data_IF_874391217986
#
_entry.id   IF_874391217986
#
_cell.length_a   1.000
_cell.length_b   1.000
_cell.length_c   1.000
_cell.angle_alpha   90.00
_cell.angle_beta   90.00
_cell.angle_gamma   90.00
#
_symmetry.space_group_name_H-M   'P 1'
#
loop_
_entity.id
_entity.type
_entity.pdbx_description
1 polymer ?
#
# COMPACT_ATOMS: atom_id res chain seq x y z
N UNK A 1 32.25 15.02 65.83
CA UNK A 1 31.53 15.66 65.05
C UNK A 1 31.50 15.63 63.65
N UNK A 2 30.93 15.15 62.98
CA UNK A 2 31.26 14.40 61.08
C UNK A 2 31.53 16.00 60.44
N UNK A 3 32.58 15.91 60.02
CA UNK A 3 32.64 16.65 58.56
C UNK A 3 32.34 16.32 57.46
N UNK A 4 31.30 17.18 56.61
CA UNK A 4 30.52 16.88 55.53
C UNK A 4 31.42 17.50 54.15
N UNK A 5 31.90 16.36 53.58
CA UNK A 5 32.18 16.44 52.07
C UNK A 5 31.74 17.51 51.34
N UNK A 6 31.96 18.26 50.65
CA UNK A 6 31.23 18.97 49.33
C UNK A 6 32.46 18.74 48.16
N UNK A 7 32.18 17.56 47.65
CA UNK A 7 33.14 17.53 46.31
C UNK A 7 31.64 18.24 45.22
N UNK A 8 32.64 19.39 44.37
CA UNK A 8 31.46 19.14 43.07
C UNK A 8 31.95 18.78 42.05
N UNK A 9 31.32 17.64 41.52
CA UNK A 9 31.51 16.78 40.59
C UNK A 9 30.99 18.02 38.91
N UNK A 10 31.71 18.71 38.47
CA UNK A 10 30.97 19.32 37.48
C UNK A 10 30.64 17.84 36.17
N UNK A 11 29.69 17.77 36.28
CA UNK A 11 28.84 16.98 35.05
C UNK A 11 29.04 17.70 33.61
N UNK A 12 29.43 17.44 33.09
CA UNK A 12 29.29 17.41 31.31
C UNK A 12 28.84 16.93 30.39
N UNK A 13 27.45 17.90 30.47
CA UNK A 13 26.31 17.20 29.12
C UNK A 13 26.65 17.23 28.50
N UNK A 14 27.48 16.66 27.50
CA UNK A 14 27.25 16.42 26.17
C UNK A 14 25.85 16.31 25.39
N UNK A 15 25.80 17.08 24.81
CA UNK A 15 24.20 16.67 24.07
C UNK A 15 24.97 15.37 22.92
N UNK A 16 24.32 14.37 23.32
CA UNK A 16 24.42 13.27 22.10
C UNK A 16 23.33 13.92 20.66
N UNK A 17 23.57 14.31 19.87
CA UNK A 17 23.15 14.98 18.91
C UNK A 17 23.00 13.36 18.04
N UNK A 18 21.58 12.82 18.60
CA UNK A 18 21.18 11.85 17.30
C UNK A 18 21.49 11.76 16.14
N UNK A 19 22.41 11.88 15.56
CA UNK A 19 22.60 11.46 14.02
C UNK A 19 21.56 9.57 14.21
N UNK A 20 20.22 9.55 13.98
CA UNK A 20 20.01 8.04 13.29
C UNK A 20 19.95 8.52 11.89
N UNK A 21 19.96 7.47 11.15
CA UNK A 21 20.17 7.15 9.27
C UNK A 21 18.51 8.29 9.10
N UNK A 22 18.80 9.41 8.54
CA UNK A 22 17.38 9.73 7.89
C UNK A 22 16.47 8.79 7.55
N UNK A 23 15.39 8.48 8.42
CA UNK A 23 14.83 7.57 8.13
C UNK A 23 14.25 8.03 6.78
N UNK A 24 14.28 6.73 5.74
CA UNK A 24 13.79 7.37 4.15
C UNK A 24 12.33 7.78 4.65
N UNK A 25 12.29 9.24 3.99
CA UNK A 25 10.87 9.40 4.34
C UNK A 25 9.70 8.84 3.66
N UNK A 26 8.66 8.23 4.55
CA UNK A 26 8.14 7.79 4.17
C UNK A 26 7.30 7.46 3.32
N UNK A 27 7.18 9.10 2.41
CA UNK A 27 6.53 10.04 1.42
C UNK A 27 7.45 9.27 -0.34
N UNK A 28 8.82 9.31 0.09
CA UNK A 28 9.58 9.45 -1.33
C UNK A 28 9.66 7.90 -1.61
N UNK A 29 9.78 7.77 -2.98
CA UNK A 29 9.88 6.88 -3.79
C UNK A 29 10.90 6.57 -4.53
N UNK A 30 11.94 6.09 -4.06
CA UNK A 30 13.37 5.91 -4.67
C UNK A 30 13.96 4.44 -4.69
N UNK A 31 13.34 3.60 -5.02
CA UNK A 31 13.53 2.06 -4.58
C UNK A 31 12.05 1.22 -4.70
N UNK A 32 12.15 -0.05 -4.70
CA UNK A 32 11.41 -0.67 -4.67
C UNK A 32 10.29 -0.73 -3.84
N UNK A 33 8.93 -0.37 -3.81
CA UNK A 33 7.84 -0.13 -3.22
C UNK A 33 6.63 -0.79 -3.12
N UNK A 34 5.69 -0.98 -1.94
CA UNK A 34 4.30 -1.02 -2.68
C UNK A 34 3.43 -0.01 -2.10
N UNK A 35 2.38 1.17 -2.98
CA UNK A 35 2.33 1.91 -2.69
C UNK A 35 0.78 2.06 -1.89
N UNK A 36 0.54 1.08 -2.58
CA UNK A 36 -1.14 0.70 -2.04
C UNK A 36 -1.79 -0.62 -2.79
N UNK A 37 -2.90 -1.25 -1.93
CA UNK A 37 -3.57 -2.20 -2.13
C UNK A 37 -5.01 -2.00 -2.39
N UNK A 38 -5.87 -2.18 -3.41
CA UNK A 38 -7.41 -2.29 -3.47
C UNK A 38 -8.12 -3.39 -3.51
N UNK A 39 -9.33 -3.15 -2.86
CA UNK A 39 -10.19 -4.34 -2.81
C UNK A 39 -11.63 -3.51 -3.91
N UNK A 40 -11.99 -4.30 -4.68
CA UNK A 40 -13.53 -3.68 -5.10
C UNK A 40 -14.56 -4.12 -4.68
N UNK A 41 -14.22 -4.76 -3.31
CA UNK A 41 -15.65 -4.81 -2.44
C UNK A 41 -14.68 -4.90 -0.96
N UNK A 42 -14.28 -3.26 -0.23
CA UNK A 42 -13.63 -3.48 0.81
C UNK A 42 -14.20 -4.41 1.93
N UNK A 43 -15.31 -3.82 2.68
CA UNK A 43 -16.13 -5.39 3.37
C UNK A 43 -17.60 -5.87 2.07
N UNK A 44 -16.97 -7.12 2.01
CA UNK A 44 -17.51 -8.09 0.84
C UNK A 44 -19.06 -8.80 1.51
N UNK A 45 -19.66 -9.19 0.39
CA UNK A 45 -20.78 -10.65 1.13
C UNK A 45 -19.96 -11.66 1.17
N UNK A 46 -20.59 -12.68 2.16
CA UNK A 46 -19.50 -13.60 2.49
C UNK A 46 -19.95 -14.82 1.36
N UNK A 47 -18.46 -15.34 1.23
CA UNK A 47 -18.36 -16.27 0.39
C UNK A 47 -18.52 -15.93 -1.10
N UNK A 48 -18.10 -14.40 -1.48
CA UNK A 48 -18.38 -14.05 -2.52
C UNK A 48 -16.77 -13.66 -3.71
N UNK A 49 -16.57 -13.74 -4.73
CA UNK A 49 -15.24 -13.15 -5.21
C UNK A 49 -15.01 -11.42 -4.74
N UNK A 50 -13.43 -10.99 -4.12
CA UNK A 50 -13.21 -10.35 -3.74
C UNK A 50 -12.09 -9.93 -5.03
N UNK A 51 -12.01 -8.89 -5.61
CA UNK A 51 -10.41 -8.72 -6.84
C UNK A 51 -9.74 -7.70 -5.62
N UNK A 52 -8.26 -7.84 -5.32
CA UNK A 52 -7.32 -7.08 -4.96
C UNK A 52 -6.50 -6.53 -6.31
N UNK A 53 -5.93 -5.57 -6.02
CA UNK A 53 -5.13 -4.66 -6.85
C UNK A 53 -3.73 -4.09 -5.87
N UNK A 54 -2.46 -4.86 -6.57
CA UNK A 54 -1.23 -3.84 -6.22
C UNK A 54 -1.11 -2.33 -6.79
N UNK A 55 -0.88 -1.35 -6.15
CA UNK A 55 0.24 -0.57 -6.71
C UNK A 55 1.49 0.01 -6.37
N UNK A 56 2.31 -0.51 -7.24
CA UNK A 56 3.26 -0.59 -6.71
C UNK A 56 4.64 0.01 -7.61
N UNK A 57 5.81 0.36 -7.07
CA UNK A 57 6.92 1.15 -8.32
C UNK A 57 7.82 0.93 -7.82
N UNK A 58 8.80 1.23 -8.57
CA UNK A 58 10.62 0.58 -8.58
C UNK A 58 11.15 2.00 -8.88
N UNK A 59 12.01 2.69 -8.48
CA UNK A 59 12.59 3.64 -8.87
C UNK A 59 13.82 3.69 -8.61
N UNK A 60 14.61 2.09 -8.36
CA UNK A 60 16.13 2.41 -8.34
C UNK A 60 16.79 2.50 -9.40
N UNK A 61 17.20 3.36 -9.46
CA UNK A 61 18.39 3.99 -10.71
C UNK A 61 17.73 4.70 -11.98
N UNK A 62 18.20 4.18 -12.98
CA UNK A 62 17.23 4.95 -14.70
C UNK A 62 17.05 3.94 -15.32
N UNK A 63 17.19 2.90 -15.04
CA UNK A 63 16.80 1.63 -15.76
C UNK A 63 15.87 0.80 -15.25
N UNK A 64 14.56 0.69 -15.32
CA UNK A 64 13.79 -0.44 -15.36
C UNK A 64 14.25 -2.05 -14.91
N UNK A 65 14.07 -2.49 -13.75
CA UNK A 65 14.18 -3.89 -13.78
C UNK A 65 13.01 -4.87 -13.86
N UNK A 66 13.11 -6.07 -14.17
CA UNK A 66 12.09 -7.01 -13.93
C UNK A 66 11.78 -7.48 -12.23
N UNK A 67 10.58 -7.46 -12.31
CA UNK A 67 10.30 -7.46 -11.31
C UNK A 67 8.85 -9.07 -11.05
N UNK A 68 9.39 -9.67 -10.17
CA UNK A 68 7.73 -10.08 -9.82
C UNK A 68 7.08 -9.86 -8.86
N UNK A 69 5.58 -9.91 -8.97
CA UNK A 69 4.97 -9.66 -7.86
C UNK A 69 4.01 -11.38 -7.79
N UNK A 70 3.67 -11.62 -6.16
CA UNK A 70 2.70 -12.74 -5.81
C UNK A 70 1.57 -12.40 -5.09
N UNK A 71 0.88 -13.32 -4.80
CA UNK A 71 -0.54 -13.09 -4.07
C UNK A 71 -0.32 -14.41 -3.53
N UNK A 72 -0.69 -14.61 -1.97
CA UNK A 72 -1.19 -16.02 -1.66
C UNK A 72 -2.56 -15.93 -0.70
N UNK A 73 -3.54 -16.16 -0.82
CA UNK A 73 -5.02 -16.25 -0.53
C UNK A 73 -5.43 -17.57 0.13
N UNK A 74 -6.55 -17.64 0.89
CA UNK A 74 -6.97 -19.29 1.17
C UNK A 74 -6.92 -18.99 2.33
N UNK A 75 -6.25 -18.18 3.16
CA UNK A 75 -6.49 -18.16 4.08
C UNK A 75 -7.72 -17.52 4.90
N UNK A 76 -8.83 -18.41 5.49
CA UNK A 76 -10.44 -17.72 5.74
C UNK A 76 -10.68 -18.22 7.48
N UNK A 77 -10.91 -16.79 8.49
CA UNK A 77 -11.43 -17.33 9.28
C UNK A 77 -9.89 -17.92 10.67
N UNK A 78 -8.78 -17.67 10.00
CA UNK A 78 -7.89 -17.99 10.99
C UNK A 78 -7.88 -17.87 12.84
N UNK A 79 -7.42 -18.80 13.30
CA UNK A 79 -7.23 -18.92 14.70
C UNK A 79 -6.72 -17.34 15.04
N UNK A 80 -7.82 -16.79 15.90
CA UNK A 80 -7.61 -15.35 16.59
C UNK A 80 -7.70 -14.42 15.32
N UNK A 81 -7.90 -14.71 14.55
CA UNK A 81 -7.90 -13.32 13.10
C UNK A 81 -6.55 -13.18 12.95
N UNK A 82 -5.23 -13.90 13.40
CA UNK A 82 -4.02 -13.94 13.29
C UNK A 82 -3.89 -14.12 11.95
N UNK A 83 -2.71 -13.56 11.22
CA UNK A 83 -2.18 -13.81 10.18
C UNK A 83 -0.96 -14.99 10.32
N UNK A 84 -0.82 -14.72 11.52
CA UNK A 84 0.03 -16.37 11.57
C UNK A 84 -0.90 -17.32 11.64
N UNK A 85 -1.78 -17.50 11.88
CA UNK A 85 -2.79 -18.94 11.81
C UNK A 85 -2.82 -19.17 10.45
N UNK A 86 -2.59 -18.28 9.29
CA UNK A 86 -2.97 -18.70 7.81
C UNK A 86 -1.73 -19.72 7.54
N UNK A 87 -0.79 -19.95 7.94
CA UNK A 87 -0.07 -20.67 7.91
C UNK A 87 0.05 -22.29 8.06
N UNK A 88 -0.94 -22.78 9.08
CA UNK A 88 -1.39 -23.47 9.30
C UNK A 88 -2.32 -24.43 8.45
N UNK A 89 -3.48 -23.21 7.61
CA UNK A 89 -4.41 -23.54 6.45
C UNK A 89 -3.88 -23.91 5.12
N UNK A 90 -2.30 -23.42 4.91
CA UNK A 90 -1.87 -23.27 3.69
C UNK A 90 -0.61 -24.56 3.50
N UNK A 91 -0.09 -25.02 4.80
CA UNK A 91 0.49 -26.74 5.14
C UNK A 91 -0.53 -27.54 4.73
N UNK A 92 -1.78 -27.63 5.01
CA UNK A 92 -3.00 -28.01 5.15
C UNK A 92 -3.43 -28.44 3.32
N UNK A 93 -3.58 -26.83 2.78
CA UNK A 93 -3.64 -27.17 1.35
C UNK A 93 -2.65 -27.53 0.26
N UNK A 94 -1.44 -27.29 1.03
CA UNK A 94 -0.16 -27.88 -0.11
C UNK A 94 -0.16 -29.42 -0.13
N UNK A 95 -1.01 -30.13 1.00
CA UNK A 95 -0.98 -31.67 0.85
C UNK A 95 0.11 -32.11 1.02
N UNK A 96 0.36 -33.70 1.05
CA UNK A 96 1.72 -34.40 1.17
C UNK A 96 2.50 -34.37 0.16
N UNK A 97 3.65 -34.12 -0.10
CA UNK A 97 4.52 -34.21 -1.20
C UNK A 97 4.03 -35.07 -2.58
N UNK A 98 4.49 -35.05 -3.55
CA UNK A 98 4.49 -35.81 -4.71
C UNK A 98 5.87 -36.02 -4.89
N UNK A 99 6.00 -37.22 -5.68
CA UNK A 99 7.62 -37.49 -6.12
C UNK A 99 7.78 -37.26 -7.42
N UNK A 100 7.28 -35.84 -7.85
CA UNK A 100 7.95 -34.84 -8.82
C UNK A 100 7.02 -33.77 -9.23
N UNK A 101 8.13 -32.84 -8.49
CA UNK A 101 7.75 -31.00 -9.30
C UNK A 101 6.45 -30.52 -8.60
N UNK A 102 6.31 -30.38 -7.48
CA UNK A 102 5.29 -29.74 -6.57
C UNK A 102 4.88 -28.63 -6.72
N UNK A 103 5.21 -28.04 -7.81
CA UNK A 103 4.61 -26.60 -8.33
C UNK A 103 3.10 -26.62 -9.51
N UNK A 104 3.28 -27.22 -10.62
CA UNK A 104 2.54 -27.72 -11.50
C UNK A 104 1.71 -28.66 -11.02
N UNK A 105 0.31 -28.19 -10.79
CA UNK A 105 -0.87 -29.49 -10.44
C UNK A 105 -1.17 -29.84 -9.35
N UNK A 106 -0.51 -29.40 -7.87
CA UNK A 106 -1.33 -29.68 -7.04
C UNK A 106 -2.63 -29.06 -7.06
N UNK A 107 -4.21 -29.68 -6.97
CA UNK A 107 -5.33 -29.30 -7.03
C UNK A 107 -5.69 -28.18 -5.72
N UNK A 108 -5.97 -26.63 -6.16
CA UNK A 108 -6.47 -25.83 -5.70
C UNK A 108 -5.56 -24.98 -5.15
N UNK A 109 -3.82 -25.37 -5.61
CA UNK A 109 -3.05 -24.84 -5.53
C UNK A 109 -3.33 -23.31 -6.31
N UNK A 110 -3.59 -23.09 -7.27
CA UNK A 110 -4.25 -22.27 -8.32
C UNK A 110 -4.71 -21.18 -7.65
N UNK A 111 -6.00 -21.33 -6.72
CA UNK A 111 -6.48 -20.79 -6.22
C UNK A 111 -5.88 -20.09 -4.96
N UNK A 112 -5.01 -20.62 -4.30
CA UNK A 112 -4.32 -19.85 -3.49
C UNK A 112 -3.60 -19.01 -3.85
N UNK A 113 -2.61 -19.77 -5.22
CA UNK A 113 -1.70 -18.52 -5.94
C UNK A 113 -2.17 -17.85 -6.89
N UNK A 114 -1.21 -16.60 -6.89
CA UNK A 114 -1.27 -15.61 -8.36
C UNK A 114 -0.28 -15.28 -8.66
N UNK A 115 0.20 -14.70 -9.33
CA UNK A 115 1.57 -13.51 -9.59
C UNK A 115 1.12 -12.38 -10.30
N UNK A 116 1.41 -11.41 -10.70
CA UNK A 116 0.91 -9.96 -11.14
C UNK A 116 0.21 -8.94 -9.93
N UNK A 117 -0.37 -8.33 -10.79
CA UNK A 117 -0.51 -7.14 -9.69
C UNK A 117 -2.35 -7.41 -9.56
N UNK A 118 -3.01 -8.41 -9.70
CA UNK A 118 -4.43 -8.61 -9.71
C UNK A 118 -4.76 -9.98 -9.08
N UNK A 119 -5.50 -10.44 -7.69
CA UNK A 119 -5.78 -11.39 -7.41
C UNK A 119 -7.23 -11.59 -6.92
N UNK A 120 -7.53 -12.28 -7.10
CA UNK A 120 -9.21 -13.17 -7.06
C UNK A 120 -8.90 -13.56 -5.78
N UNK A 121 -9.46 -13.60 -4.39
CA UNK A 121 -9.76 -14.47 -3.59
C UNK A 121 -11.64 -14.20 -3.43
N UNK A 122 -12.17 -15.47 -2.90
CA UNK A 122 -13.38 -15.99 -1.72
C UNK A 122 -13.08 -15.73 -0.54
N UNK A 123 -14.13 -14.51 -0.57
CA UNK A 123 -14.36 -13.79 1.06
C UNK A 123 -14.70 -14.70 2.37
N UNK A 124 -14.32 -14.79 3.27
CA UNK A 124 -14.47 -16.13 4.39
C UNK A 124 -16.36 -16.28 4.25
N UNK A 125 -16.67 -16.78 5.09
CA UNK A 125 -17.87 -17.65 5.71
C UNK A 125 -17.74 -17.07 6.83
N UNK A 126 -19.28 -16.36 6.86
CA UNK A 126 -19.78 -15.59 8.56
C UNK A 126 -19.19 -16.53 9.42
N UNK A 127 -18.98 -15.88 10.60
CA UNK A 127 -18.79 -16.72 12.12
C UNK A 127 -20.07 -15.82 12.98
N UNK A 128 -21.07 -17.29 13.46
CA UNK A 128 -22.17 -16.95 14.26
C UNK A 128 -21.52 -16.20 15.67
N UNK A 129 -20.19 -17.05 15.96
CA UNK A 129 -19.83 -15.78 17.44
C UNK A 129 -18.53 -14.98 16.81
N UNK A 130 -19.28 -13.62 17.00
CA UNK A 130 -17.95 -12.75 16.78
C UNK A 130 -16.81 -13.05 17.98
N UNK A 131 -15.95 -12.65 17.28
CA UNK A 131 -14.39 -12.56 18.42
C UNK A 131 -14.55 -12.20 19.73
N UNK A 132 -15.52 -10.59 19.46
CA UNK A 132 -15.64 -9.40 20.37
C UNK A 132 -16.90 -9.32 20.45
N UNK A 133 -17.83 -9.78 21.98
CA UNK A 133 -18.92 -9.47 22.60
C UNK A 133 -19.41 -7.52 21.96
N UNK A 134 -20.43 -7.95 21.57
CA UNK A 134 -21.25 -6.73 20.83
C UNK A 134 -20.27 -6.21 19.95
N UNK A 135 -19.83 -6.97 18.82
CA UNK A 135 -19.44 -6.83 17.11
C UNK A 135 -20.39 -7.78 16.71
N UNK A 136 -20.94 -6.93 15.34
CA UNK A 136 -21.54 -7.61 13.94
C UNK A 136 -20.45 -9.30 14.15
N UNK A 137 -21.43 -10.03 13.86
CA UNK A 137 -21.06 -11.40 12.94
C UNK A 137 -20.66 -11.07 11.78
N UNK A 138 -18.82 -11.54 11.22
CA UNK A 138 -18.31 -11.31 10.11
C UNK A 138 -17.59 -12.48 10.15
N UNK A 139 -16.73 -12.43 8.79
CA UNK A 139 -16.01 -13.23 8.04
C UNK A 139 -14.56 -12.67 7.93
N UNK A 140 -13.54 -13.25 8.25
CA UNK A 140 -11.99 -12.60 7.53
C UNK A 140 -11.35 -13.46 6.64
N UNK A 141 -11.02 -13.14 5.69
CA UNK A 141 -9.76 -13.27 4.53
C UNK A 141 -8.76 -12.23 4.96
N UNK A 142 -7.69 -13.19 5.25
CA UNK A 142 -6.17 -12.45 4.97
C UNK A 142 -5.70 -12.94 3.32
N UNK A 143 -4.96 -12.15 2.43
CA UNK A 143 -4.32 -12.17 1.42
C UNK A 143 -3.09 -11.94 1.64
N UNK A 144 -1.93 -12.20 1.36
CA UNK A 144 -0.71 -11.89 1.12
C UNK A 144 -0.32 -11.46 -0.01
N UNK A 145 0.63 -10.58 -0.12
CA UNK A 145 1.30 -10.17 -1.63
C UNK A 145 2.44 -9.75 -0.85
N UNK A 146 3.28 -10.11 -1.93
CA UNK A 146 4.97 -9.36 -2.46
C UNK A 146 5.69 -8.93 -3.99
N UNK A 147 6.29 -7.91 -3.63
CA UNK A 147 6.94 -7.69 -4.77
C UNK A 147 8.69 -7.93 -4.87
N UNK A 148 8.92 -8.65 -5.89
CA UNK A 148 10.60 -8.96 -5.70
C UNK A 148 11.39 -8.54 -6.93
N UNK A 149 12.32 -7.60 -6.91
CA UNK A 149 13.26 -7.14 -7.95
C UNK A 149 14.27 -8.11 -7.93
N UNK A 150 14.07 -9.68 -8.37
CA UNK A 150 14.19 -10.22 -8.78
C UNK A 150 13.58 -11.59 -8.81
N UNK A 151 14.47 -13.13 -8.62
CA UNK A 151 13.13 -14.42 -9.01
C UNK A 151 12.80 -14.64 -7.49
N UNK A 152 11.67 -15.28 -7.50
CA UNK A 152 10.64 -15.42 -6.38
C UNK A 152 11.29 -17.44 -6.10
N UNK A 153 11.45 -17.58 -4.78
CA UNK A 153 11.74 -18.95 -4.67
C UNK A 153 10.59 -19.40 -4.34
N UNK A 154 9.76 -20.34 -5.12
CA UNK A 154 8.50 -20.93 -4.98
C UNK A 154 8.51 -22.10 -4.46
N UNK A 155 10.05 -23.22 -4.62
CA UNK A 155 10.23 -24.29 -4.70
C UNK A 155 10.69 -24.17 -2.73
N UNK A 156 11.22 -23.90 -2.55
CA UNK A 156 12.01 -22.96 -1.07
C UNK A 156 11.03 -23.08 -0.20
N UNK A 157 10.13 -22.09 -1.14
CA UNK A 157 9.00 -21.33 0.47
C UNK A 157 7.94 -22.76 0.05
N UNK A 158 7.63 -23.41 -0.24
CA UNK A 158 6.58 -24.70 -0.21
C UNK A 158 7.27 -26.03 0.88
N UNK A 159 8.88 -26.24 0.79
CA UNK A 159 9.81 -27.30 1.47
C UNK A 159 9.57 -26.52 2.49
N UNK A 160 10.00 -24.93 2.81
CA UNK A 160 9.50 -24.54 4.28
C UNK A 160 8.57 -24.73 5.23
N UNK A 161 7.74 -24.41 4.75
CA UNK A 161 6.14 -24.90 5.07
C UNK A 161 6.34 -26.05 5.56
N UNK A 162 6.07 -27.18 4.38
CA UNK A 162 5.87 -28.17 4.40
C UNK A 162 7.09 -28.98 6.09
N UNK A 163 8.39 -28.73 6.03
CA UNK A 163 8.97 -28.69 7.30
C UNK A 163 8.79 -27.64 8.48
N UNK A 164 7.85 -27.43 8.55
CA UNK A 164 7.50 -26.60 9.55
C UNK A 164 8.87 -25.63 10.37
N UNK A 165 9.57 -24.85 9.42
CA UNK A 165 10.52 -23.74 9.39
C UNK A 165 10.09 -22.31 8.99
N UNK A 166 9.14 -22.43 9.77
CA UNK A 166 8.48 -20.90 9.65
C UNK A 166 8.07 -20.62 10.96
N UNK A 167 9.11 -19.43 11.35
CA UNK A 167 9.19 -18.50 12.65
C UNK A 167 8.20 -17.28 12.54
N UNK A 168 8.22 -16.60 10.84
CA UNK A 168 7.84 -15.35 11.59
C UNK A 168 6.87 -15.26 10.26
N UNK A 169 6.78 -14.19 9.47
CA UNK A 169 6.41 -13.99 7.87
C UNK A 169 7.11 -13.92 6.81
N UNK A 170 8.20 -13.54 7.16
CA UNK A 170 9.32 -13.16 6.45
C UNK A 170 10.24 -14.68 5.48
N UNK A 171 10.12 -15.56 6.91
CA UNK A 171 10.02 -17.16 6.98
C UNK A 171 8.90 -17.90 5.94
N UNK A 172 7.66 -17.21 6.15
CA UNK A 172 6.35 -17.67 5.91
C UNK A 172 6.36 -17.68 3.98
N UNK A 173 6.54 -16.81 3.55
CA UNK A 173 6.99 -16.45 2.19
C UNK A 173 8.08 -16.51 1.55
N UNK A 174 7.76 -16.88 0.04
CA UNK A 174 8.88 -17.35 -0.90
C UNK A 174 9.70 -15.75 -0.45
N UNK A 175 10.60 -15.95 -0.72
CA UNK A 175 12.05 -15.46 -0.34
C UNK A 175 12.66 -14.85 -2.34
N UNK A 176 12.98 -13.60 -2.26
CA UNK A 176 13.48 -12.96 -3.41
C UNK A 176 14.74 -13.45 -3.50
N UNK A 177 15.51 -13.79 -4.57
CA UNK A 177 16.54 -14.04 -5.04
C UNK A 177 16.85 -13.25 -5.98
N UNK A 178 18.89 -12.81 -5.79
CA UNK A 178 19.19 -12.19 -7.02
C UNK A 178 19.27 -13.02 -7.86
N UNK A 179 18.78 -12.77 -9.24
CA UNK A 179 19.29 -13.67 -10.60
C UNK A 179 20.33 -13.64 -10.73
N UNK A 180 21.90 -13.19 -10.48
CA UNK A 180 23.05 -13.36 -10.70
C UNK A 180 23.67 -14.43 -9.43
N UNK A 181 23.16 -13.67 -7.92
CA UNK A 181 24.29 -14.42 -7.24
C UNK A 181 23.57 -15.55 -6.99
N UNK A 182 22.20 -15.71 -6.67
CA UNK A 182 20.95 -16.88 -6.30
C UNK A 182 21.07 -16.74 -4.86
N UNK A 183 21.71 -15.99 -4.14
CA UNK A 183 21.44 -15.56 -2.80
C UNK A 183 20.01 -14.74 -2.57
N UNK A 184 19.67 -14.41 -1.29
CA UNK A 184 18.44 -13.12 -0.81
C UNK A 184 18.81 -12.23 -1.51
N UNK A 185 17.68 -11.59 -2.03
CA UNK A 185 18.01 -9.89 -2.61
C UNK A 185 18.25 -9.38 -1.57
N UNK A 186 18.64 -7.66 -1.80
CA UNK A 186 19.15 -7.14 -0.79
C UNK A 186 17.63 -6.28 -0.23
N UNK A 187 17.19 -5.88 0.96
CA UNK A 187 16.54 -5.83 1.51
C UNK A 187 15.79 -4.71 0.96
N UNK A 188 16.13 -3.56 0.07
CA UNK A 188 15.29 -2.83 -0.75
C UNK A 188 14.74 -3.27 -1.85
N UNK A 189 14.99 -4.27 -2.29
CA UNK A 189 14.71 -5.40 -3.37
C UNK A 189 13.03 -6.22 -3.17
N UNK A 190 13.14 -6.46 -1.90
CA UNK A 190 11.67 -7.35 -1.44
C UNK A 190 10.91 -6.71 -0.34
N UNK A 191 9.49 -6.17 -1.20
CA UNK A 191 8.61 -5.85 -0.25
C UNK A 191 7.51 -7.22 -0.22
N UNK A 192 7.16 -7.04 1.07
CA UNK A 192 5.68 -8.21 1.47
C UNK A 192 5.13 -7.46 2.70
N UNK A 193 3.83 -8.13 2.38
CA UNK A 193 2.91 -7.34 3.23
C UNK A 193 1.71 -8.55 2.98
N UNK A 194 0.24 -7.73 3.94
CA UNK A 194 -1.12 -8.89 3.77
C UNK A 194 -1.90 -7.20 3.88
N UNK A 195 -3.10 -8.24 3.17
CA UNK A 195 -4.58 -7.13 3.17
C UNK A 195 -5.50 -8.08 3.99
N UNK A 196 -6.65 -7.30 4.43
CA UNK A 196 -7.70 -7.89 5.48
C UNK A 196 -8.97 -7.40 4.30
N UNK A 197 -9.65 -9.18 3.93
CA UNK A 197 -11.17 -8.73 3.86
C UNK A 197 -12.16 -9.41 4.79
N UNK A 198 -13.08 -8.24 5.62
CA UNK A 198 -14.11 -8.64 6.08
C UNK A 198 -15.09 -8.80 5.55
N UNK A 199 -15.72 -9.64 5.91
CA UNK A 199 -16.93 -10.19 5.06
C UNK A 199 -18.68 -9.72 6.02
N UNK A 200 -19.62 -9.87 5.88
CA UNK A 200 -21.08 -9.08 6.14
C UNK A 200 -21.91 -9.99 5.65
N UNK A 201 -22.55 -10.41 6.38
CA UNK A 201 -23.95 -11.02 5.84
C UNK A 201 -25.18 -10.24 5.73
N UNK A 202 -25.38 -8.76 6.29
CA UNK A 202 -25.98 -7.68 6.42
C UNK A 202 -25.54 -6.65 4.92
N UNK A 203 -25.78 -6.47 4.45
CA UNK A 203 -25.66 -5.40 3.13
C UNK A 203 -25.30 -4.06 3.35
N UNK A 204 -25.86 -3.61 5.22
CA UNK A 204 -25.73 -2.71 5.80
C UNK A 204 -24.53 -1.91 5.99
N UNK A 205 -23.39 -3.77 6.36
CA UNK A 205 -22.30 -3.25 6.76
C UNK A 205 -21.39 -2.81 5.93
N UNK A 206 -21.68 -3.39 4.52
CA UNK A 206 -20.84 -2.83 3.36
C UNK A 206 -20.07 -1.55 2.92
N UNK A 207 -19.03 -1.25 2.48
CA UNK A 207 -18.83 0.09 2.12
C UNK A 207 -18.42 0.07 0.66
N UNK A 208 -18.58 1.35 -0.18
CA UNK A 208 -17.31 1.58 -1.30
C UNK A 208 -15.79 1.98 -0.92
N UNK A 209 -15.41 1.73 -2.27
CA UNK A 209 -13.86 2.81 -1.94
C UNK A 209 -14.05 4.25 -2.32
N UNK A 210 -13.33 4.91 -1.92
CA UNK A 210 -12.94 6.39 -1.91
C UNK A 210 -12.83 6.35 -3.31
N UNK A 211 -13.73 8.30 -3.52
CA UNK A 211 -13.90 8.11 -5.32
C UNK A 211 -13.13 9.81 -5.53
N UNK A 212 -11.69 9.46 -6.28
CA UNK A 212 -11.10 10.37 -7.02
C UNK A 212 -12.00 11.18 -7.94
N UNK A 213 -11.86 12.16 -8.35
CA UNK A 213 -12.59 13.13 -9.08
C UNK A 213 -14.16 13.42 -8.90
N UNK A 214 -14.87 14.20 -10.06
CA UNK A 214 -15.87 13.65 -9.87
C UNK A 214 -17.04 12.78 -10.81
N UNK A 215 -18.11 13.04 -10.84
CA UNK A 215 -18.86 11.54 -11.19
C UNK A 215 -18.71 11.66 -12.92
N UNK A 216 -18.79 13.35 -13.18
CA UNK A 216 -19.00 13.72 -14.37
C UNK A 216 -17.63 13.73 -15.26
N UNK A 217 -16.42 13.15 -15.33
CA UNK A 217 -14.99 13.41 -15.52
C UNK A 217 -14.43 14.17 -16.12
N UNK A 218 -14.49 15.05 -14.56
CA UNK A 218 -13.99 16.48 -14.73
C UNK A 218 -12.44 16.09 -14.19
N UNK A 219 -11.83 17.21 -13.44
CA UNK A 219 -10.59 16.76 -13.09
C UNK A 219 -10.37 16.08 -11.61
N UNK A 220 -9.05 15.22 -11.67
CA UNK A 220 -8.73 14.45 -10.65
C UNK A 220 -7.60 14.85 -9.47
N UNK A 221 -7.17 15.66 -10.04
CA UNK A 221 -6.07 16.53 -9.70
C UNK A 221 -5.83 18.15 -9.89
N UNK A 222 -5.24 18.74 -8.75
CA UNK A 222 -5.00 20.19 -8.48
C UNK A 222 -3.71 20.50 -8.36
N UNK A 223 -3.03 20.67 -8.97
CA UNK A 223 -1.73 21.76 -8.38
C UNK A 223 -1.93 23.31 -8.41
N UNK A 224 -1.24 24.14 -7.23
CA UNK A 224 -1.54 25.05 -6.95
C UNK A 224 -2.87 25.83 -6.91
N UNK A 225 -3.64 24.57 -6.70
CA UNK A 225 -5.49 24.75 -7.44
C UNK A 225 -5.60 25.40 -8.74
N UNK A 226 -4.86 24.84 -9.74
CA UNK A 226 -4.94 24.14 -11.07
C UNK A 226 -4.99 22.89 -11.32
N UNK A 227 -6.07 22.62 -12.06
CA UNK A 227 -6.54 21.12 -12.66
C UNK A 227 -5.25 20.97 -13.78
N UNK A 228 -4.85 19.85 -13.38
CA UNK A 228 -3.99 19.06 -14.59
C UNK A 228 -3.97 17.46 -14.57
N UNK A 229 -3.59 17.15 -15.74
CA UNK A 229 -4.05 16.17 -16.53
C UNK A 229 -3.38 14.84 -15.54
N UNK A 230 -4.12 13.87 -15.50
CA UNK A 230 -3.38 12.26 -14.62
C UNK A 230 -3.22 11.52 -15.49
N UNK A 231 -2.27 10.98 -15.25
CA UNK A 231 -1.63 9.48 -15.56
C UNK A 231 -2.49 8.40 -15.98
N UNK A 232 -3.07 8.15 -14.67
CA UNK A 232 -4.29 7.41 -14.32
C UNK A 232 -5.02 7.62 -12.96
N UNK A 233 -5.95 7.28 -12.88
CA UNK A 233 -6.80 6.82 -11.70
C UNK A 233 -7.40 5.23 -11.21
N UNK A 234 -7.29 4.88 -10.04
CA UNK A 234 -7.62 3.30 -9.48
C UNK A 234 -7.10 2.73 -10.71
N UNK A 235 -7.84 1.74 -11.15
CA UNK A 235 -7.50 0.16 -11.80
C UNK A 235 -6.35 0.92 -13.05
N UNK A 236 -6.41 1.81 -13.94
CA UNK A 236 -6.00 2.74 -14.34
C UNK A 236 -4.25 2.78 -14.40
N UNK A 237 -3.96 2.60 -12.83
CA UNK A 237 -2.54 3.04 -12.29
C UNK A 237 -2.09 1.44 -12.66
N UNK A 238 -2.81 0.29 -12.40
CA UNK A 238 -2.36 -0.93 -12.45
C UNK A 238 -2.56 -1.29 -13.70
N UNK A 239 -1.23 -2.46 -13.98
CA UNK A 239 -1.09 -3.22 -15.04
C UNK A 239 -2.32 -4.08 -15.70
N UNK A 240 -2.38 -3.61 -16.89
CA UNK A 240 -3.66 -4.39 -17.73
C UNK A 240 -3.13 -6.00 -17.70
N UNK A 241 -3.97 -6.50 -17.93
CA UNK A 241 -3.95 -8.16 -17.67
C UNK A 241 -3.38 -8.96 -19.09
N UNK A 242 -3.52 -8.43 -19.98
CA UNK A 242 -3.05 -8.49 -21.31
C UNK A 242 -2.58 -6.80 -21.56
N UNK A 243 -0.83 -6.60 -21.63
CA UNK A 243 -0.22 -5.36 -22.73
C UNK A 243 -1.04 -5.31 -24.01
N UNK A 244 -0.97 -4.49 -24.88
CA UNK A 244 -0.64 -4.30 -26.00
C UNK A 244 0.02 -5.27 -26.75
N UNK A 245 1.88 -5.94 -26.29
CA UNK A 245 1.82 -6.78 -26.98
C UNK A 245 2.12 -8.46 -26.22
N UNK A 246 0.94 -8.63 -25.06
CA UNK A 246 0.36 -9.96 -24.92
C UNK A 246 1.25 -10.09 -23.69
N UNK A 247 2.65 -9.86 -23.03
CA UNK A 247 3.40 -10.12 -22.20
C UNK A 247 2.94 -9.19 -20.43
N UNK A 248 2.98 -10.21 -19.90
CA UNK A 248 2.65 -9.55 -18.67
C UNK A 248 3.75 -8.22 -18.09
N UNK A 249 3.33 -7.32 -17.90
CA UNK A 249 4.26 -6.35 -17.18
C UNK A 249 4.81 -7.22 -15.81
N UNK A 250 6.38 -6.48 -16.68
CA UNK A 250 7.44 -6.90 -15.51
C UNK A 250 7.81 -5.87 -14.93
N UNK A 251 7.53 -4.90 -15.70
CA UNK A 251 8.56 -3.25 -15.24
C UNK A 251 7.50 -2.41 -14.37
N UNK A 252 7.54 -1.64 -13.53
CA UNK A 252 6.74 -0.31 -13.06
C UNK A 252 5.94 0.46 -14.57
N UNK A 253 4.45 1.19 -14.28
CA UNK A 253 3.30 1.54 -14.95
C UNK A 253 4.24 2.78 -15.90
N UNK A 254 4.75 2.88 -17.30
CA UNK A 254 5.79 3.71 -17.42
C UNK A 254 5.49 5.07 -17.26
N UNK A 255 6.71 5.78 -17.14
CA UNK A 255 6.34 7.12 -17.24
C UNK A 255 6.28 7.92 -18.53
N UNK A 256 5.45 8.79 -18.30
CA UNK A 256 4.98 9.47 -19.97
C UNK A 256 6.64 10.48 -20.01
N UNK A 257 7.41 10.13 -21.30
CA UNK A 257 8.21 10.75 -21.48
C UNK A 257 8.18 12.40 -21.84
N UNK A 258 8.04 13.06 -20.42
CA UNK A 258 7.91 14.02 -20.68
C UNK A 258 9.79 15.47 -21.04
N UNK A 259 9.47 16.44 -21.97
CA UNK A 259 10.44 16.88 -22.62
C UNK A 259 10.67 18.08 -21.95
N UNK A 260 9.29 19.16 -20.83
CA UNK A 260 9.53 19.75 -20.36
C UNK A 260 7.91 20.21 -19.95
N UNK A 261 7.52 21.61 -19.90
CA UNK A 261 6.41 21.85 -19.00
C UNK A 261 5.62 21.82 -20.73
N UNK A 262 4.51 20.91 -20.84
CA UNK A 262 3.48 20.88 -21.50
C UNK A 262 2.41 21.07 -21.21
N UNK A 263 1.00 21.34 -22.15
CA UNK A 263 0.05 21.84 -21.41
C UNK A 263 -0.73 20.71 -20.97
N UNK A 264 -1.15 21.13 -19.56
CA UNK A 264 -2.09 19.61 -18.51
C UNK A 264 -1.12 19.36 -17.81
N UNK A 265 0.52 19.56 -18.24
CA UNK A 265 0.98 19.19 -17.08
C UNK A 265 1.84 19.88 -16.24
N UNK A 266 1.61 19.59 -15.06
CA UNK A 266 2.25 20.25 -13.43
C UNK A 266 3.63 20.93 -13.80
N UNK A 267 3.69 22.00 -13.67
CA UNK A 267 4.95 22.77 -14.40
C UNK A 267 5.64 23.64 -13.00
N UNK A 268 6.81 23.13 -12.51
CA UNK A 268 7.65 23.18 -11.03
C UNK A 268 8.48 23.94 -11.04
N UNK A 269 9.08 25.25 -10.17
CA UNK A 269 10.18 25.82 -10.67
C UNK A 269 11.26 25.10 -9.87
N UNK A 270 12.20 24.92 -10.14
CA UNK A 270 13.16 23.87 -9.67
C UNK A 270 13.78 24.47 -7.96
N UNK A 271 14.09 24.10 -6.93
CA UNK A 271 14.64 24.72 -5.63
C UNK A 271 16.22 24.70 -5.94
N UNK A 272 16.60 25.33 -5.44
CA UNK A 272 18.56 25.87 -5.03
C UNK A 272 18.70 24.27 -4.34
N UNK A 273 18.18 23.45 -3.60
CA UNK A 273 18.70 22.12 -3.05
C UNK A 273 17.20 21.22 -3.13
N UNK A 274 17.60 20.13 -3.19
CA UNK A 274 16.44 18.87 -3.00
C UNK A 274 15.26 18.97 -1.84
N UNK A 275 14.31 19.61 -2.22
CA UNK A 275 13.42 19.37 -0.51
C UNK A 275 13.64 20.71 -0.12
N UNK A 276 14.58 21.76 -0.27
CA UNK A 276 14.42 22.86 0.80
C UNK A 276 13.42 23.87 1.16
N UNK A 277 13.10 23.54 2.40
CA UNK A 277 11.95 24.41 2.77
C UNK A 277 12.04 25.53 2.85
N UNK A 278 12.95 26.17 2.43
CA UNK A 278 13.24 27.95 1.88
C UNK A 278 12.50 28.16 0.64
N UNK A 279 12.41 27.03 -0.29
CA UNK A 279 11.88 26.98 -1.79
C UNK A 279 10.23 27.37 -1.36
N UNK A 280 9.32 27.72 -2.84
CA UNK A 280 8.23 28.13 -2.93
C UNK A 280 7.44 26.47 -2.45
N UNK A 281 6.72 26.71 -1.88
CA UNK A 281 5.74 25.37 -1.46
C UNK A 281 4.59 25.37 -2.71
N UNK A 282 4.81 23.76 -2.98
CA UNK A 282 3.84 23.81 -4.07
C UNK A 282 2.60 22.52 -3.12
N UNK A 283 1.24 23.13 -3.72
CA UNK A 283 -0.02 22.95 -2.89
C UNK A 283 -0.45 21.47 -4.05
N UNK A 284 -0.34 19.78 -3.33
CA UNK A 284 -0.57 19.07 -3.70
C UNK A 284 -1.97 18.39 -3.50
N UNK A 285 -3.16 18.27 -4.62
CA UNK A 285 -4.18 18.23 -4.32
C UNK A 285 -5.31 17.35 -5.41
N UNK A 286 -5.77 16.18 -4.68
CA UNK A 286 -6.56 15.08 -5.61
C UNK A 286 -8.03 15.91 -5.20
N UNK A 287 -8.44 15.70 -6.45
CA UNK A 287 -10.31 16.18 -6.00
C UNK A 287 -10.72 14.99 -5.57
N UNK A 288 -11.75 14.95 -4.19
CA UNK A 288 -12.73 14.80 -3.91
C UNK A 288 -13.52 15.16 -3.05
N UNK A 289 -14.90 14.77 -3.37
CA UNK A 289 -16.26 15.48 -2.93
C UNK A 289 -16.42 14.69 -1.22
N UNK A 290 -16.99 14.95 -0.61
CA UNK A 290 -17.51 14.34 0.40
C UNK A 290 -18.53 13.80 0.40
N UNK A 291 -19.32 13.84 -0.26
CA UNK A 291 -20.76 13.42 -0.33
C UNK A 291 -20.29 11.91 -1.60
N UNK A 292 -19.85 12.15 -2.01
CA UNK A 292 -19.04 10.79 -2.94
C UNK A 292 -18.00 9.15 -2.02
N UNK A 293 -17.50 10.44 -0.68
CA UNK A 293 -16.57 9.69 -0.11
C UNK A 293 -16.93 9.22 1.34
N UNK A 294 -17.97 10.32 2.06
CA UNK A 294 -17.63 9.95 3.52
C UNK A 294 -19.06 9.46 3.93
N UNK A 295 -19.21 7.86 3.97
CA UNK A 295 -19.87 7.21 4.34
C UNK A 295 -20.15 7.17 5.65
N UNK A 296 -21.76 6.96 6.62
CA UNK A 296 -21.66 6.43 8.03
C UNK A 296 -20.79 5.09 8.28
N UNK A 297 -20.71 5.29 9.53
CA UNK A 297 -19.70 3.52 9.93
C UNK A 297 -21.12 2.91 10.93
N UNK A 298 -21.70 2.07 10.17
CA UNK A 298 -22.82 1.84 11.10
C UNK A 298 -21.97 0.74 11.92
N UNK A 299 -21.31 -0.40 11.93
CA UNK A 299 -20.39 -1.16 12.51
C UNK A 299 -20.66 -0.36 14.26
N UNK A 300 -19.64 0.76 14.02
CA UNK A 300 -19.06 1.76 14.96
C UNK A 300 -20.14 2.02 16.11
N UNK A 301 -20.73 3.00 14.93
CA UNK A 301 -22.52 3.29 15.37
C UNK A 301 -23.47 2.16 16.18
N UNK A 302 -23.33 0.85 16.45
CA UNK A 302 -24.12 0.09 16.71
C UNK A 302 -23.17 -0.28 18.02
N UNK A 303 -22.00 -0.40 18.21
CA UNK A 303 -20.60 -0.79 19.35
C UNK A 303 -20.77 0.46 20.23
N UNK A 304 -20.64 1.71 19.62
CA UNK A 304 -20.59 3.07 20.10
C UNK A 304 -22.11 3.85 20.60
N UNK A 305 -23.12 3.28 20.51
CA UNK A 305 -24.45 4.23 20.43
C UNK A 305 -24.41 5.75 19.99
N UNK A 306 -23.42 5.99 18.71
CA UNK A 306 -22.93 7.84 19.00
C UNK A 306 -23.18 7.23 16.86
N UNK A 307 -23.80 8.12 16.75
CA UNK A 307 -23.58 8.70 15.37
C UNK A 307 -21.94 8.55 14.30
N UNK A 308 -21.13 8.19 13.90
CA UNK A 308 -19.87 8.96 13.50
C UNK A 308 -20.05 8.17 12.14
N UNK A 309 -18.90 8.81 11.45
CA UNK A 309 -18.30 8.27 9.87
C UNK A 309 -17.26 7.55 9.85
N UNK A 310 -17.02 7.37 8.62
CA UNK A 310 -15.79 6.50 8.16
C UNK A 310 -14.57 7.50 8.63
N UNK A 311 -13.06 7.31 9.04
CA UNK A 311 -12.08 8.35 9.70
C UNK A 311 -11.53 7.78 8.08
N UNK A 312 -11.08 8.73 7.63
CA UNK A 312 -10.56 8.86 5.99
C UNK A 312 -9.23 9.48 6.26
N UNK A 313 -7.96 9.36 5.06
CA UNK A 313 -6.77 9.53 5.29
C UNK A 313 -6.14 9.74 3.60
N UNK A 314 -5.45 10.54 3.21
CA UNK A 314 -4.75 10.56 1.98
C UNK A 314 -3.13 10.48 2.69
N UNK A 315 -2.13 9.82 1.59
CA UNK A 315 -1.18 9.84 1.55
C UNK A 315 -0.47 9.72 0.55
N UNK A 316 0.50 10.99 0.07
CA UNK A 316 1.08 11.65 -0.86
C UNK A 316 2.31 10.86 -1.01
N UNK A 317 2.98 10.07 -2.32
CA UNK A 317 4.48 9.96 -2.41
C UNK A 317 4.56 10.64 -3.64
N UNK A 318 6.07 11.07 -3.75
CA UNK A 318 6.80 11.60 -5.26
C UNK A 318 7.91 11.08 -4.92
N UNK A 319 7.91 10.37 -6.00
CA UNK A 319 10.05 10.27 -6.46
C UNK A 319 11.12 11.23 -6.19
N UNK A 320 10.96 11.97 -6.59
CA UNK A 320 12.14 13.13 -6.36
C UNK A 320 11.18 14.23 -5.32
N UNK A 321 12.40 15.35 -4.43
CA UNK A 321 11.60 16.06 -3.57
C UNK A 321 11.42 16.12 -1.99
N UNK A 322 10.98 16.56 -1.98
CA UNK A 322 10.44 16.60 -0.62
C UNK A 322 8.85 16.88 -0.22
N UNK A 323 8.22 16.04 0.70
CA UNK A 323 6.71 16.39 1.03
C UNK A 323 6.73 17.00 2.68
N UNK A 324 6.57 17.66 2.92
CA UNK A 324 5.99 18.28 4.10
C UNK A 324 5.00 17.88 5.18
N UNK A 325 4.01 17.61 4.55
CA UNK A 325 2.61 16.83 5.05
C UNK A 325 2.46 15.57 3.78
N UNK A 326 2.89 14.43 4.12
CA UNK A 326 3.18 13.50 3.15
C UNK A 326 1.44 12.27 3.79
N UNK A 327 1.08 12.56 5.15
CA UNK A 327 0.01 11.67 5.87
C UNK A 327 -1.56 13.30 5.64
N UNK A 328 -2.52 13.48 5.24
CA UNK A 328 -3.21 14.17 5.75
C UNK A 328 -4.51 14.09 6.14
N UNK A 329 -5.52 14.14 6.92
CA UNK A 329 -6.42 13.33 7.13
C UNK A 329 -8.00 14.10 6.53
N UNK A 330 -8.17 13.34 6.56
CA UNK A 330 -9.69 13.74 5.49
C UNK A 330 -10.84 13.36 5.52
N UNK A 331 -11.45 12.90 6.27
CA UNK A 331 -12.36 12.69 7.33
C UNK A 331 -12.03 12.71 8.90
N UNK A 332 -12.62 13.47 9.90
CA UNK A 332 -12.47 13.05 11.08
C UNK A 332 -13.97 12.17 11.47
N UNK A 333 -13.69 10.65 12.14
CA UNK A 333 -14.65 10.23 12.42
C UNK A 333 -16.35 10.62 13.13
N UNK A 334 -15.64 11.70 14.02
CA UNK A 334 -16.19 12.71 15.11
C UNK A 334 -16.64 14.36 14.30
N UNK A 335 -15.28 14.75 14.13
CA UNK A 335 -15.33 15.95 13.24
C UNK A 335 -15.82 16.61 11.80
N UNK A 336 -15.60 15.43 11.39
CA UNK A 336 -16.28 15.49 9.77
C UNK A 336 -15.22 15.71 8.75
N UNK A 337 -15.68 16.13 7.86
CA UNK A 337 -14.52 16.54 6.56
C UNK A 337 -13.68 17.79 6.74
N UNK A 338 -12.09 17.31 6.80
CA UNK A 338 -11.40 18.16 6.67
C UNK A 338 -10.82 18.87 5.31
N UNK A 339 -11.14 19.97 5.14
CA UNK A 339 -11.15 20.62 3.58
C UNK A 339 -9.72 21.12 3.45
N UNK A 340 -8.50 20.92 3.95
CA UNK A 340 -7.17 21.13 4.52
C UNK A 340 -6.23 19.85 4.20
N UNK A 341 -6.87 19.47 3.30
CA UNK A 341 -6.31 17.75 2.47
C UNK A 341 -4.90 17.49 2.00
N UNK A 342 -4.77 19.18 1.59
CA UNK A 342 -3.24 19.15 0.51
C UNK A 342 -2.06 18.96 1.23
N UNK A 343 -1.35 17.88 0.31
CA UNK A 343 0.42 18.13 0.62
C UNK A 343 0.86 19.20 0.19
N UNK A 344 2.13 19.66 0.85
CA UNK A 344 2.68 20.86 0.51
C UNK A 344 4.70 20.04 0.35
N UNK A 345 4.90 20.30 -0.97
CA UNK A 345 5.94 19.66 -1.88
C UNK A 345 6.65 20.99 -1.70
N UNK A 346 7.60 20.50 -1.86
CA UNK A 346 9.30 21.54 -2.02
C UNK A 346 10.12 20.31 -3.42
N UNK A 347 10.36 20.86 -4.36
CA UNK A 347 10.72 20.99 -5.31
C UNK A 347 11.86 20.40 -5.58
N UNK A 348 12.80 19.11 -6.44
CA UNK A 348 14.14 19.06 -6.32
C UNK A 348 14.76 20.06 -6.97
N UNK A 349 16.66 20.03 -7.03
CA UNK A 349 17.07 21.23 -7.51
C UNK A 349 17.48 20.36 -9.09
N UNK A 350 17.30 19.39 -9.54
CA UNK A 350 17.34 18.91 -10.99
C UNK A 350 16.02 18.91 -11.67
N UNK A 351 16.38 19.81 -12.73
CA UNK A 351 15.31 19.71 -13.44
C UNK A 351 14.89 18.47 -14.29
N UNK A 352 13.65 18.22 -14.99
CA UNK A 352 13.09 16.79 -15.47
C UNK A 352 11.59 16.50 -14.77
N UNK A 353 11.51 15.31 -15.07
CA UNK A 353 9.71 14.66 -14.88
C UNK A 353 10.23 14.56 -13.53
N UNK A 354 8.59 14.49 -13.04
CA UNK A 354 8.59 14.25 -11.54
C UNK A 354 6.87 13.40 -11.20
N UNK A 355 6.88 12.55 -10.78
CA UNK A 355 5.95 11.78 -10.12
C UNK A 355 5.42 11.57 -9.12
N UNK A 356 4.06 11.75 -8.73
CA UNK A 356 3.43 12.01 -7.98
C UNK A 356 2.20 11.12 -7.86
N UNK A 357 2.07 10.49 -6.51
CA UNK A 357 1.01 10.19 -6.28
C UNK A 357 0.47 10.12 -5.01
N UNK A 358 -1.18 10.27 -5.34
CA UNK A 358 -1.93 10.37 -4.15
C UNK A 358 -2.71 9.04 -3.61
N UNK A 359 -2.83 8.68 -2.70
CA UNK A 359 -3.65 7.14 -2.15
C UNK A 359 -4.63 7.62 -1.02
N UNK A 360 -5.72 7.72 -1.58
CA UNK A 360 -6.97 8.27 -0.33
C UNK A 360 -7.45 6.62 0.22
N UNK A 361 -7.21 6.74 1.58
CA UNK A 361 -8.17 5.28 2.27
C UNK A 361 -8.94 5.78 3.59
N UNK A 362 -10.03 4.74 3.50
CA UNK A 362 -10.76 4.84 5.10
C UNK A 362 -10.62 3.51 5.75
N UNK A 363 -10.97 3.68 6.87
CA UNK A 363 -10.82 3.07 8.01
C UNK A 363 -11.66 1.54 7.77
N UNK A 364 -12.45 1.06 6.53
CA UNK A 364 -13.53 0.12 6.41
C UNK A 364 -12.52 -0.52 5.94
N UNK A 365 -11.23 -0.53 5.29
CA UNK A 365 -10.25 -0.78 4.20
C UNK A 365 -10.78 -0.50 2.77
N UNK A 366 -11.24 0.79 2.07
CA UNK A 366 -11.38 0.81 1.18
C UNK A 366 -10.23 1.53 0.61
N UNK A 367 -9.37 1.57 -0.74
CA UNK A 367 -8.77 2.63 -0.59
C UNK A 367 -8.97 2.86 -2.61
N UNK A 368 -8.26 4.22 -3.01
CA UNK A 368 -8.26 4.16 -4.56
C UNK A 368 -7.34 5.10 -4.66
N UNK A 369 -6.56 5.25 -5.55
CA UNK A 369 -5.20 6.38 -5.87
C UNK A 369 -5.50 6.95 -7.61
N UNK A 370 -4.47 8.03 -7.29
CA UNK A 370 -4.21 8.95 -8.64
C UNK A 370 -2.81 9.34 -8.55
N UNK A 371 -2.03 9.45 -9.98
CA UNK A 371 -0.89 9.94 -10.54
C UNK A 371 -1.16 10.55 -11.42
N UNK A 372 0.09 11.78 -10.81
CA UNK A 372 0.07 12.73 -12.00
C UNK A 372 1.70 12.56 -12.37
N UNK A 373 1.68 12.98 -13.75
CA UNK A 373 3.39 13.33 -14.29
C UNK A 373 3.26 15.27 -14.20
N UNK A 374 4.64 15.48 -13.77
CA UNK A 374 5.03 16.68 -13.48
C UNK A 374 6.44 16.71 -13.58
N UNK A 375 6.42 18.04 -14.36
CA UNK A 375 8.05 19.06 -14.94
C UNK A 375 8.59 19.73 -13.88
N UNK A 376 9.77 19.85 -13.54
CA UNK A 376 10.80 20.38 -12.82
C UNK A 376 11.41 21.26 -13.73
N UNK A 377 11.45 22.41 -13.79
CA UNK A 377 11.97 23.13 -14.65
C UNK A 377 12.94 24.10 -14.16
#
# INVERSE_FOLDING_TARGET
>A
MKAHLAWMTLALTLPLVGCGPELERISEVTGLRVIGVQKDAPYAAPETDVELRLLWEDAAGDTPRETERFWIGGCNNPPGDLYAGCFAQWLEALGEPSDGNDAEGAPGLDRLLAQGDRFVTRSAPVRDTPAVAGQPSHGLSIVFFGVCAGQLDWDGWSQRLRRGQVDDLGSALPYCLDPQTGERAAPGDYVVGYSSVYSYAEERYRNANPVIGDEEGGAAFQVDGVDVEVDCVGEGCVCPEESADGEPCSTPFPVPELTGCEPGVACIDACAADGDPSCPEVDLRPVLLPELNVEPNVIAQEVFGRDIEEAMWISYFVDRGALRSDLRLLNDSETGWNDDYSAKFYAPREPGPLRIWAVVRDNRGGASWVRIPAYVR
#
